data_IF_221809996318
#
_entry.id   IF_221809996318
#
_cell.length_a   1.000
_cell.length_b   1.000
_cell.length_c   1.000
_cell.angle_alpha   90.00
_cell.angle_beta   90.00
_cell.angle_gamma   90.00
#
_symmetry.space_group_name_H-M   'P 1'
#
loop_
_entity.id
_entity.type
_entity.pdbx_description
1 polymer ?
#
# COMPACT_ATOMS: atom_id res chain seq x y z
N UNK A 1 -19.96 -19.55 -2.36
CA UNK A 1 -18.55 -19.26 -1.40
C UNK A 1 -18.32 -17.46 -1.58
N UNK A 2 -17.78 -17.26 -0.17
CA UNK A 2 -17.28 -15.75 -0.68
C UNK A 2 -16.82 -15.68 -1.61
N UNK A 3 -16.37 -14.31 -2.16
CA UNK A 3 -15.85 -13.96 -3.49
C UNK A 3 -14.25 -13.53 -2.91
N UNK A 4 -13.22 -14.68 -3.87
CA UNK A 4 -11.67 -13.87 -3.39
C UNK A 4 -11.40 -12.84 -4.50
N UNK A 5 -11.16 -11.61 -3.88
CA UNK A 5 -10.90 -10.43 -4.32
C UNK A 5 -9.26 -9.89 -3.53
N UNK A 6 -8.64 -9.71 -4.45
CA UNK A 6 -7.14 -8.70 -4.08
C UNK A 6 -7.26 -7.60 -4.90
N UNK A 7 -6.95 -6.33 -4.20
CA UNK A 7 -6.55 -5.52 -4.86
C UNK A 7 -5.49 -4.76 -4.96
N UNK A 8 -4.24 -5.48 -4.28
CA UNK A 8 -2.42 -4.68 -3.77
C UNK A 8 -1.94 -5.79 -4.21
N UNK A 9 -1.20 -5.95 -5.91
CA UNK A 9 -0.39 -6.46 -6.33
C UNK A 9 0.66 -5.72 -7.17
N UNK A 10 1.67 -6.38 -6.94
CA UNK A 10 2.91 -5.91 -7.57
C UNK A 10 3.12 -6.48 -8.85
N UNK A 11 4.14 -5.93 -9.61
CA UNK A 11 5.25 -6.53 -10.95
C UNK A 11 6.40 -6.11 -10.99
N UNK A 12 7.45 -6.89 -11.61
CA UNK A 12 9.04 -6.51 -11.69
C UNK A 12 9.22 -5.02 -12.04
N UNK A 13 7.79 -4.56 -12.26
CA UNK A 13 8.39 -2.75 -12.67
C UNK A 13 8.50 -2.08 -11.14
N UNK A 14 8.13 -2.33 -10.17
CA UNK A 14 8.73 -1.64 -8.82
C UNK A 14 10.00 -2.19 -8.60
N UNK A 15 10.45 -2.60 -8.90
CA UNK A 15 11.94 -3.05 -8.87
C UNK A 15 12.30 -4.04 -8.21
N UNK A 16 11.11 -4.87 -7.18
CA UNK A 16 11.34 -5.45 -6.04
C UNK A 16 10.59 -6.41 -5.91
N UNK A 17 9.58 -6.55 -6.90
CA UNK A 17 8.83 -7.85 -7.43
C UNK A 17 9.13 -8.49 -8.17
N UNK A 18 8.89 -9.60 -8.37
CA UNK A 18 8.70 -10.78 -9.32
C UNK A 18 7.47 -11.39 -10.16
N UNK A 19 7.58 -11.24 -11.46
CA UNK A 19 6.82 -11.44 -12.34
C UNK A 19 6.12 -10.45 -12.89
N UNK A 20 5.36 -10.23 -14.26
CA UNK A 20 4.97 -9.62 -14.85
C UNK A 20 3.40 -9.90 -15.06
N UNK A 21 2.75 -8.58 -15.40
CA UNK A 21 1.24 -8.12 -15.37
C UNK A 21 0.58 -9.86 -15.62
N UNK A 22 1.04 -10.63 -16.78
CA UNK A 22 0.27 -11.42 -17.23
C UNK A 22 0.02 -12.85 -16.51
N UNK A 23 1.44 -12.99 -15.78
CA UNK A 23 1.99 -13.91 -14.86
C UNK A 23 1.08 -13.67 -13.18
N UNK A 24 1.01 -12.41 -13.30
CA UNK A 24 0.06 -12.68 -12.01
C UNK A 24 -1.01 -12.51 -11.96
N UNK A 25 -1.66 -12.28 -13.24
CA UNK A 25 -3.36 -12.47 -13.77
C UNK A 25 -3.19 -13.89 -13.28
N UNK A 26 -2.57 -14.61 -14.41
CA UNK A 26 -2.41 -16.37 -14.19
C UNK A 26 -2.61 -16.87 -13.49
N UNK A 27 -1.79 -16.53 -12.16
CA UNK A 27 -1.43 -17.04 -10.78
C UNK A 27 -2.79 -17.07 -9.86
N UNK A 28 -3.74 -15.67 -10.02
CA UNK A 28 -4.42 -14.99 -9.59
C UNK A 28 -5.79 -15.84 -10.23
N UNK A 29 -6.00 -16.39 -11.19
CA UNK A 29 -6.58 -17.24 -11.79
C UNK A 29 -6.71 -18.40 -11.44
N UNK A 30 -5.79 -18.90 -11.31
CA UNK A 30 -5.09 -20.10 -11.14
C UNK A 30 -5.53 -20.81 -9.24
N UNK A 31 -5.39 -19.64 -8.81
CA UNK A 31 -5.93 -19.86 -7.32
C UNK A 31 -7.17 -19.55 -7.47
N UNK A 32 -8.45 -18.90 -7.75
CA UNK A 32 -9.45 -18.94 -8.10
C UNK A 32 -10.13 -17.52 -7.61
N UNK A 33 -9.40 -16.52 -7.68
CA UNK A 33 -9.68 -15.30 -7.04
C UNK A 33 -10.67 -14.75 -8.69
N UNK A 34 -11.45 -13.89 -8.23
CA UNK A 34 -12.73 -13.46 -9.14
C UNK A 34 -12.46 -11.52 -9.48
N UNK A 35 -11.68 -11.47 -8.59
CA UNK A 35 -11.41 -9.98 -8.86
C UNK A 35 -9.59 -10.02 -8.81
N UNK A 36 -9.15 -9.15 -9.40
CA UNK A 36 -7.76 -8.87 -9.18
C UNK A 36 -7.33 -6.93 -9.64
N UNK A 37 -6.89 -6.16 -8.59
CA UNK A 37 -6.50 -5.13 -8.76
C UNK A 37 -5.18 -5.22 -8.98
N UNK A 38 -4.39 -4.49 -9.96
CA UNK A 38 -2.78 -4.37 -10.34
C UNK A 38 -2.77 -3.18 -9.75
N UNK A 39 -1.54 -2.95 -8.46
CA UNK A 39 -1.46 -1.40 -7.97
C UNK A 39 0.12 -1.69 -7.72
N UNK A 40 0.59 -1.43 -8.20
CA UNK A 40 2.23 -1.12 -8.49
C UNK A 40 2.44 -0.08 -8.22
N UNK A 41 3.58 0.39 -7.51
CA UNK A 41 3.96 1.52 -6.66
C UNK A 41 4.07 2.47 -7.85
N UNK A 42 3.32 4.01 -7.95
CA UNK A 42 2.70 4.66 -8.76
C UNK A 42 4.04 5.28 -9.13
N UNK A 43 4.04 5.55 -10.26
CA UNK A 43 4.85 5.92 -11.32
C UNK A 43 4.76 7.93 -11.53
N UNK A 44 5.58 8.32 -10.43
CA UNK A 44 6.00 9.66 -10.45
C UNK A 44 6.62 9.96 -11.98
N UNK A 45 5.89 11.49 -12.02
CA UNK A 45 6.75 12.11 -13.22
C UNK A 45 7.72 13.32 -12.43
N UNK A 46 8.73 13.83 -13.12
CA UNK A 46 9.51 14.19 -13.31
C UNK A 46 10.39 13.68 -11.77
N UNK A 47 10.50 12.25 -10.97
CA UNK A 47 10.98 11.78 -9.96
C UNK A 47 12.31 12.11 -10.02
N UNK A 48 13.04 12.46 -11.23
CA UNK A 48 14.55 12.03 -11.19
C UNK A 48 15.08 13.94 -10.82
N UNK A 49 14.18 15.05 -10.87
CA UNK A 49 14.47 16.18 -10.46
C UNK A 49 14.35 16.44 -9.19
N UNK A 50 13.92 15.66 -8.37
CA UNK A 50 13.55 15.32 -6.79
C UNK A 50 15.09 14.46 -6.21
N UNK A 51 15.53 13.50 -7.26
CA UNK A 51 16.64 12.97 -6.70
C UNK A 51 17.62 13.71 -6.48
N UNK A 52 17.65 14.84 -7.67
CA UNK A 52 19.13 15.64 -7.57
C UNK A 52 18.76 17.13 -6.23
N UNK A 53 17.30 17.06 -6.41
CA UNK A 53 16.98 17.93 -4.82
C UNK A 53 17.38 17.37 -3.73
N UNK A 54 17.66 15.30 -3.46
CA UNK A 54 17.79 14.87 -2.24
C UNK A 54 19.26 14.87 -2.16
N UNK A 55 19.78 15.11 -3.27
CA UNK A 55 21.86 15.14 -3.48
C UNK A 55 22.01 16.56 -2.31
N UNK A 56 21.04 17.41 -2.37
CA UNK A 56 21.72 18.64 -1.30
C UNK A 56 21.39 18.17 -0.05
N UNK A 57 20.84 17.32 0.32
CA UNK A 57 20.52 16.83 1.64
C UNK A 57 21.31 15.70 2.24
N UNK A 58 22.26 15.23 1.15
CA UNK A 58 22.96 14.23 2.30
C UNK A 58 23.45 14.09 2.92
N UNK A 59 23.59 13.94 4.16
CA UNK A 59 24.43 14.17 5.53
C UNK A 59 25.08 12.28 6.25
N UNK A 60 25.20 11.56 5.04
CA UNK A 60 25.77 10.74 5.40
C UNK A 60 26.13 9.39 4.12
N UNK A 61 27.38 8.97 4.63
CA UNK A 61 28.13 8.36 3.48
C UNK A 61 26.98 7.08 2.78
N UNK A 62 26.04 6.16 3.48
CA UNK A 62 24.78 5.53 3.71
C UNK A 62 23.25 6.24 2.37
N UNK A 63 23.19 7.55 3.11
CA UNK A 63 22.52 7.96 2.22
C UNK A 63 23.10 8.35 0.42
N UNK A 64 24.46 8.54 0.56
CA UNK A 64 25.05 8.34 -0.22
C UNK A 64 25.13 7.79 -1.41
N UNK A 65 25.57 6.77 -0.61
CA UNK A 65 25.19 5.31 -1.10
C UNK A 65 23.71 5.17 -1.51
N UNK A 66 22.83 5.23 -1.11
CA UNK A 66 21.83 4.87 -1.21
C UNK A 66 21.17 5.87 -2.58
N UNK A 67 21.41 6.90 -2.69
CA UNK A 67 21.21 8.04 -3.33
C UNK A 67 21.78 7.45 -5.04
N UNK A 68 22.98 7.46 -4.82
CA UNK A 68 23.75 6.62 -6.26
C UNK A 68 22.76 5.41 -6.84
N UNK A 69 22.33 4.51 -5.75
CA UNK A 69 22.14 3.30 -6.17
C UNK A 69 20.37 3.74 -6.85
N UNK A 70 19.86 4.84 -6.28
CA UNK A 70 18.55 5.01 -7.53
C UNK A 70 19.05 5.94 -8.01
N UNK A 71 19.43 6.58 -8.56
CA UNK A 71 20.11 6.82 -9.66
C UNK A 71 20.12 6.31 -10.49
N UNK A 72 21.32 5.43 -10.54
CA UNK A 72 21.61 4.38 -11.41
C UNK A 72 20.55 3.48 -11.45
N UNK A 73 19.36 2.80 -11.38
CA UNK A 73 18.27 2.61 -11.45
C UNK A 73 16.93 3.13 -11.78
N UNK A 74 17.39 4.72 -12.41
CA UNK A 74 16.14 5.17 -12.98
C UNK A 74 14.86 6.17 -11.93
N UNK A 75 15.14 5.59 -10.74
CA UNK A 75 13.90 5.91 -9.69
C UNK A 75 14.74 5.56 -8.43
N UNK A 76 13.59 5.54 -7.07
CA UNK A 76 14.17 5.10 -5.95
C UNK A 76 13.66 3.45 -6.20
N UNK A 77 14.20 2.53 -5.49
CA UNK A 77 14.07 1.22 -5.09
C UNK A 77 12.73 1.05 -4.91
N UNK A 78 11.84 1.02 -5.27
CA UNK A 78 10.47 0.81 -4.88
C UNK A 78 9.16 1.03 -5.79
N UNK A 79 9.49 1.69 -7.05
CA UNK A 79 8.80 2.68 -7.87
C UNK A 79 9.12 2.19 -9.64
N UNK A 80 7.89 2.12 -10.18
CA UNK A 80 7.84 1.82 -11.39
C UNK A 80 8.69 3.26 -12.04
N UNK A 81 9.90 3.33 -13.08
CA UNK A 81 10.06 4.79 -13.69
C UNK A 81 8.65 5.15 -14.65
N UNK A 82 8.69 6.55 -14.83
CA UNK A 82 7.80 6.98 -15.36
C UNK A 82 7.42 6.79 -16.57
N UNK A 83 8.83 5.89 -17.64
CA UNK A 83 8.37 5.86 -18.97
C UNK A 83 7.95 4.91 -19.18
N UNK A 84 7.81 3.53 -17.91
CA UNK A 84 7.23 2.23 -18.33
C UNK A 84 5.82 2.20 -17.39
N UNK A 85 4.91 3.96 -17.33
CA UNK A 85 3.68 4.20 -17.12
C UNK A 85 2.67 3.49 -18.56
N UNK A 86 3.14 3.89 -19.37
CA UNK A 86 2.07 3.57 -20.32
C UNK A 86 2.41 1.68 -21.04
N UNK A 87 3.38 1.60 -20.95
CA UNK A 87 4.13 -0.05 -21.38
C UNK A 87 3.00 -1.06 -19.97
N UNK A 88 3.04 -0.33 -18.80
CA UNK A 88 2.20 -1.07 -17.84
C UNK A 88 0.50 -0.94 -17.98
N UNK A 89 0.14 0.10 -18.56
CA UNK A 89 -1.38 0.23 -18.92
C UNK A 89 -1.86 -0.79 -19.76
N UNK A 90 -0.73 -0.33 -20.67
CA UNK A 90 -1.10 -1.34 -21.99
C UNK A 90 -1.08 -2.97 -21.80
N UNK A 91 -0.26 -3.31 -21.10
CA UNK A 91 -0.32 -4.57 -20.78
C UNK A 91 -1.42 -5.65 -19.75
N UNK A 92 -2.12 -4.12 -18.99
CA UNK A 92 -3.10 -4.39 -18.61
C UNK A 92 -4.44 -4.52 -19.07
N UNK A 93 -4.22 -3.61 -20.26
CA UNK A 93 -5.28 -3.37 -21.57
C UNK A 93 -5.25 -4.26 -22.36
N UNK A 94 -4.02 -5.08 -22.37
CA UNK A 94 -3.99 -6.45 -23.22
C UNK A 94 -4.72 -7.66 -21.70
N UNK A 95 -4.07 -8.11 -20.50
CA UNK A 95 -4.82 -8.78 -19.67
C UNK A 95 -6.12 -8.72 -19.62
N UNK A 96 -6.81 -7.08 -19.72
CA UNK A 96 -8.62 -7.01 -18.96
C UNK A 96 -9.08 -7.97 -20.80
N UNK A 97 -8.31 -7.99 -21.88
CA UNK A 97 -9.22 -8.34 -23.21
C UNK A 97 -8.90 -9.71 -23.27
N UNK A 98 -8.05 -10.03 -22.62
CA UNK A 98 -7.35 -11.61 -22.65
C UNK A 98 -7.81 -12.82 -21.31
N UNK A 99 -8.30 -12.30 -20.69
CA UNK A 99 -8.33 -13.12 -19.24
C UNK A 99 -10.25 -12.87 -19.24
N UNK A 100 -11.08 -13.58 -19.57
CA UNK A 100 -12.40 -13.14 -18.94
C UNK A 100 -13.06 -13.66 -18.39
N UNK A 101 -12.48 -14.71 -17.21
CA UNK A 101 -13.03 -15.48 -15.82
C UNK A 101 -12.52 -14.89 -14.31
N UNK A 102 -11.60 -13.60 -14.81
CA UNK A 102 -11.39 -12.94 -13.27
C UNK A 102 -11.59 -11.23 -13.89
N UNK A 103 -12.09 -10.48 -13.14
CA UNK A 103 -12.22 -9.57 -13.00
C UNK A 103 -10.82 -8.48 -12.87
N UNK A 104 -10.40 -8.01 -13.74
CA UNK A 104 -8.65 -7.36 -13.53
C UNK A 104 -9.15 -5.61 -13.26
N UNK A 105 -8.57 -4.55 -12.71
CA UNK A 105 -8.05 -3.54 -12.24
C UNK A 105 -7.08 -2.95 -12.70
N UNK A 106 -7.12 -1.76 -13.28
CA UNK A 106 -5.96 -1.15 -13.18
C UNK A 106 -5.69 -0.08 -12.25
N UNK A 107 -4.80 -0.04 -11.27
CA UNK A 107 -4.52 0.69 -10.45
C UNK A 107 -3.19 1.16 -10.09
N UNK A 108 -2.95 2.19 -8.98
CA UNK A 108 -1.64 2.24 -8.63
C UNK A 108 -1.41 2.61 -6.81
N UNK A 109 -0.26 1.91 -6.30
CA UNK A 109 -0.35 2.53 -5.15
C UNK A 109 0.68 3.49 -4.70
N UNK A 110 0.07 4.54 -4.12
CA UNK A 110 0.67 6.10 -4.17
C UNK A 110 0.75 6.34 -2.86
N UNK A 111 1.61 6.95 -2.23
CA UNK A 111 1.69 7.86 -1.29
C UNK A 111 1.39 9.48 -0.95
N UNK A 112 0.99 9.93 -0.04
CA UNK A 112 0.88 11.06 0.38
C UNK A 112 1.41 11.98 0.00
N UNK A 113 1.83 12.76 -1.18
CA UNK A 113 2.69 13.38 -1.54
C UNK A 113 1.74 14.66 -2.31
N UNK A 114 1.73 16.05 -1.48
CA UNK A 114 0.73 16.76 -1.69
C UNK A 114 1.14 17.85 -3.10
N UNK A 115 2.46 17.59 -3.88
CA UNK A 115 2.68 18.19 -4.93
C UNK A 115 2.39 17.21 -6.27
N UNK A 116 2.34 16.02 -6.08
CA UNK A 116 1.43 15.34 -6.97
C UNK A 116 -0.28 14.93 -7.07
N UNK A 117 -0.95 15.38 -5.88
CA UNK A 117 -2.31 15.28 -5.63
C UNK A 117 -3.22 15.50 -7.12
N UNK A 118 -3.05 16.79 -7.73
CA UNK A 118 -3.08 17.19 -9.35
C UNK A 118 -3.38 15.90 -9.96
N UNK A 119 -1.92 15.50 -10.26
CA UNK A 119 -1.63 14.35 -11.00
C UNK A 119 -2.13 13.25 -10.82
N UNK A 120 -2.60 12.50 -9.41
CA UNK A 120 -3.16 11.41 -8.62
C UNK A 120 -4.49 11.65 -9.59
N UNK A 121 -5.15 12.88 -9.39
CA UNK A 121 -6.36 13.55 -10.01
C UNK A 121 -6.44 12.96 -11.60
N UNK A 122 -5.76 13.74 -12.27
CA UNK A 122 -5.61 13.52 -13.32
C UNK A 122 -5.78 11.95 -14.25
N UNK A 123 -5.12 11.38 -13.01
CA UNK A 123 -5.26 9.66 -13.86
C UNK A 123 -6.82 8.69 -13.64
N UNK A 124 -7.20 9.31 -12.49
CA UNK A 124 -8.37 9.14 -12.53
C UNK A 124 -9.34 9.49 -12.93
N UNK A 125 -9.55 10.72 -13.39
CA UNK A 125 -10.20 11.65 -14.40
C UNK A 125 -10.32 11.41 -15.95
N UNK A 126 -8.92 10.59 -16.54
CA UNK A 126 -8.64 10.70 -17.66
C UNK A 126 -9.14 8.75 -18.13
N UNK A 127 -9.38 8.28 -16.74
CA UNK A 127 -9.64 6.89 -17.10
C UNK A 127 -8.43 5.71 -17.19
N UNK A 128 -7.31 6.49 -16.87
CA UNK A 128 -6.03 5.89 -17.09
C UNK A 128 -5.62 4.60 -16.10
N UNK A 129 -6.16 4.63 -14.99
CA UNK A 129 -6.72 4.03 -13.86
C UNK A 129 -7.95 3.94 -13.33
N UNK A 130 -8.38 2.62 -12.89
CA UNK A 130 -9.72 2.67 -12.13
C UNK A 130 -9.73 3.42 -10.53
N UNK A 131 -8.75 3.20 -9.91
CA UNK A 131 -8.67 3.44 -8.40
C UNK A 131 -7.11 3.74 -8.07
N UNK A 132 -7.10 4.50 -6.97
CA UNK A 132 -5.24 4.33 -6.22
C UNK A 132 -6.03 3.81 -4.58
N UNK A 133 -4.63 3.33 -4.11
CA UNK A 133 -4.95 3.10 -2.95
C UNK A 133 -3.16 4.04 -2.09
N UNK A 134 -4.15 4.04 -1.44
CA UNK A 134 -2.98 4.65 -0.04
C UNK A 134 -1.94 3.83 0.64
N UNK A 135 -0.64 4.01 -0.23
CA UNK A 135 0.32 3.18 0.37
C UNK A 135 1.24 3.97 1.00
N UNK A 136 1.16 4.69 2.58
CA UNK A 136 2.18 6.06 2.50
C UNK A 136 3.37 5.16 3.22
N UNK A 137 4.52 5.18 2.37
CA UNK A 137 5.85 4.41 3.34
C UNK A 137 6.64 5.58 3.66
N UNK A 138 6.40 6.90 3.23
CA UNK A 138 7.21 8.12 3.05
C UNK A 138 6.72 9.53 3.76
N UNK A 139 7.81 9.76 4.45
CA UNK A 139 7.51 11.33 4.67
C UNK A 139 7.52 12.18 3.61
N UNK A 140 8.28 12.14 2.58
CA UNK A 140 8.43 12.95 1.28
C UNK A 140 9.28 12.03 0.19
N UNK A 141 8.83 12.43 -1.03
CA UNK A 141 9.57 11.82 -2.31
C UNK A 141 10.55 11.77 -2.27
N UNK A 142 11.59 12.18 -0.81
CA UNK A 142 13.00 12.02 -1.21
C UNK A 142 13.18 10.62 -0.29
N UNK A 143 14.14 9.82 -1.28
CA UNK A 143 15.17 8.90 -0.91
C UNK A 143 15.36 8.61 0.50
N UNK A 144 15.84 10.06 1.21
CA UNK A 144 16.52 10.07 2.40
C UNK A 144 15.51 10.20 3.51
N UNK A 145 13.88 10.30 3.06
CA UNK A 145 13.32 10.64 4.02
C UNK A 145 12.77 9.34 4.84
N UNK A 146 12.09 9.44 5.84
CA UNK A 146 11.79 8.94 6.56
C UNK A 146 10.84 7.62 6.03
N UNK A 147 11.02 6.09 5.88
CA UNK A 147 10.33 5.18 5.74
C UNK A 147 9.83 4.77 7.03
N UNK A 148 8.28 5.20 6.71
CA UNK A 148 7.87 4.23 7.92
C UNK A 148 7.75 2.70 8.63
N UNK A 149 7.94 1.90 7.62
CA UNK A 149 8.28 0.80 8.07
C UNK A 149 9.94 0.55 8.62
N UNK A 150 10.59 1.44 8.77
CA UNK A 150 11.99 1.42 9.54
C UNK A 150 12.33 0.81 10.72
N UNK A 151 13.22 0.53 11.34
CA UNK A 151 13.19 0.54 12.81
C UNK A 151 13.65 1.87 13.26
N UNK A 152 13.43 2.11 14.48
CA UNK A 152 13.58 3.21 14.99
C UNK A 152 12.70 4.58 14.84
N UNK A 153 11.28 4.63 14.46
CA UNK A 153 10.98 5.54 14.69
C UNK A 153 10.89 6.09 15.77
N UNK A 154 10.57 7.80 15.83
CA UNK A 154 10.61 8.66 16.56
C UNK A 154 9.24 8.80 17.13
N UNK A 155 8.50 9.07 17.86
CA UNK A 155 6.92 9.61 18.41
C UNK A 155 6.94 10.76 17.61
N UNK A 156 7.65 11.67 16.86
CA UNK A 156 7.33 13.02 15.99
C UNK A 156 7.10 11.73 14.79
N UNK A 157 7.51 10.88 14.48
CA UNK A 157 7.15 10.49 12.70
C UNK A 157 6.30 9.20 12.95
N UNK A 158 5.69 8.84 14.06
CA UNK A 158 4.30 8.54 13.65
C UNK A 158 2.89 9.71 14.22
N UNK A 159 3.22 10.78 14.83
CA UNK A 159 2.32 11.99 14.58
C UNK A 159 2.36 12.55 12.81
N UNK A 160 3.35 12.47 12.24
CA UNK A 160 3.38 13.39 10.79
C UNK A 160 2.93 12.24 10.56
N UNK A 161 2.63 10.44 10.34
CA UNK A 161 2.32 9.72 9.93
C UNK A 161 0.60 9.97 10.00
N UNK A 162 0.54 9.48 10.87
CA UNK A 162 -1.13 10.27 11.37
C UNK A 162 -1.98 11.24 10.25
N UNK A 163 -0.74 12.40 10.78
CA UNK A 163 -1.78 13.79 9.95
C UNK A 163 -2.06 13.50 8.40
N UNK A 164 -0.24 12.92 7.85
CA UNK A 164 -0.55 12.58 6.21
C UNK A 164 -1.54 11.83 6.11
N UNK A 165 -2.00 10.95 7.13
CA UNK A 165 -2.98 9.51 6.42
C UNK A 165 -3.90 10.35 6.59
N UNK A 166 -4.50 11.33 7.62
CA UNK A 166 -5.62 11.91 7.70
C UNK A 166 -6.05 13.18 6.66
N UNK A 167 -4.89 14.02 5.96
CA UNK A 167 -5.07 14.56 5.17
C UNK A 167 -5.28 13.87 3.68
N UNK A 168 -4.49 12.50 3.56
CA UNK A 168 -4.88 11.74 2.12
C UNK A 168 -6.24 11.30 2.43
N UNK A 169 -6.80 10.99 3.04
CA UNK A 169 -8.22 10.28 3.33
C UNK A 169 -8.87 11.50 2.88
N UNK A 170 -8.55 12.88 3.52
CA UNK A 170 -9.67 14.01 3.17
C UNK A 170 -9.58 14.54 1.49
N UNK A 171 -8.86 13.91 0.86
CA UNK A 171 -8.68 14.20 -0.79
C UNK A 171 -9.71 13.38 -1.01
N UNK A 172 -10.40 12.02 -1.15
CA UNK A 172 -11.00 11.32 -1.33
C UNK A 172 -10.23 10.99 -2.69
N UNK A 173 -9.23 10.61 -2.76
CA UNK A 173 -8.83 10.21 -4.17
C UNK A 173 -8.38 8.48 -3.85
N UNK A 174 -8.17 7.87 -3.32
CA UNK A 174 -7.77 6.87 -2.70
C UNK A 174 -8.68 5.93 -1.80
N UNK A 175 -8.91 4.67 -2.75
CA UNK A 175 -10.16 4.06 -2.25
C UNK A 175 -9.71 3.44 -1.06
N UNK A 176 -8.87 2.86 -0.54
CA UNK A 176 -8.62 2.22 0.48
C UNK A 176 -7.12 2.95 1.36
N UNK A 177 -7.21 2.22 2.37
CA UNK A 177 -5.39 2.70 2.97
C UNK A 177 -4.75 1.10 3.29
N UNK A 178 -3.52 1.17 2.50
CA UNK A 178 -2.70 0.21 2.45
C UNK A 178 -1.71 -0.07 3.82
N UNK A 179 -1.83 -1.60 4.59
CA UNK A 179 -1.09 -1.50 5.39
C UNK A 179 -1.18 -0.16 6.50
N UNK A 180 -2.29 -0.06 6.77
CA UNK A 180 -2.31 1.20 7.81
C UNK A 180 -1.58 1.70 8.79
N UNK A 181 -1.28 0.04 9.70
CA UNK A 181 -0.53 -0.08 11.07
C UNK A 181 1.18 -0.30 10.41
N UNK A 182 1.85 -0.27 9.10
CA UNK A 182 3.14 -0.02 9.01
C UNK A 182 4.14 0.87 9.87
N UNK A 183 3.91 1.35 10.66
CA UNK A 183 4.70 2.64 11.05
C UNK A 183 4.81 1.40 12.79
N UNK A 184 4.29 0.72 13.02
CA UNK A 184 4.47 -0.52 14.64
C UNK A 184 5.31 -0.92 13.92
N UNK A 185 5.50 -1.69 12.93
CA UNK A 185 6.82 -2.48 12.45
C UNK A 185 8.31 -1.48 12.85
N UNK A 186 8.19 -0.32 12.23
CA UNK A 186 9.15 0.55 12.73
C UNK A 186 9.24 1.08 14.07
N UNK A 187 8.44 1.78 14.39
CA UNK A 187 8.63 1.60 16.34
C UNK A 187 8.37 0.45 17.43
N UNK A 188 8.15 -0.43 17.12
CA UNK A 188 8.12 -1.67 18.02
C UNK A 188 7.51 -1.79 18.92
N UNK A 189 6.65 -1.25 19.70
CA UNK A 189 5.89 -1.13 20.63
C UNK A 189 4.53 -0.46 20.77
N UNK A 190 3.30 -0.34 21.67
CA UNK A 190 2.62 0.28 21.79
C UNK A 190 2.66 0.64 23.14
N UNK A 191 2.54 1.94 22.97
CA UNK A 191 2.53 2.96 23.74
C UNK A 191 1.62 3.99 23.52
N UNK A 192 1.57 4.94 24.39
CA UNK A 192 0.43 6.19 24.81
C UNK A 192 0.47 6.86 23.05
N UNK A 193 1.79 6.58 22.76
CA UNK A 193 1.79 7.61 21.21
C UNK A 193 1.13 6.72 19.91
N UNK A 194 1.56 5.70 20.08
CA UNK A 194 0.85 4.69 19.73
C UNK A 194 -0.29 4.47 19.36
N UNK A 195 -0.87 4.36 20.59
CA UNK A 195 -2.11 4.32 20.82
C UNK A 195 -2.90 5.78 20.03
N UNK A 196 -2.44 6.91 20.77
CA UNK A 196 -2.83 7.97 19.94
C UNK A 196 -3.06 8.02 18.67
N UNK A 197 -2.38 7.50 17.82
CA UNK A 197 -1.77 7.56 16.44
C UNK A 197 -2.61 6.16 15.67
N UNK A 198 -3.10 5.12 16.31
CA UNK A 198 -3.98 3.87 15.70
C UNK A 198 -5.35 5.06 15.70
N UNK A 199 -6.02 5.63 16.86
CA UNK A 199 -7.64 5.56 17.33
C UNK A 199 -7.68 7.04 16.12
N UNK A 200 -6.90 7.77 15.94
CA UNK A 200 -6.86 8.97 14.48
C UNK A 200 -7.06 8.53 13.61
N UNK A 201 -5.92 7.59 13.38
CA UNK A 201 -6.27 6.40 11.70
C UNK A 201 -7.41 6.09 11.70
N UNK A 202 -8.34 5.37 12.75
CA UNK A 202 -9.09 4.30 12.82
C UNK A 202 -10.31 5.32 12.24
N UNK A 203 -10.47 6.48 13.28
CA UNK A 203 -11.75 7.44 13.61
C UNK A 203 -11.65 8.66 12.16
N UNK A 204 -10.34 8.71 11.61
CA UNK A 204 -10.61 8.98 10.75
C UNK A 204 -10.87 8.40 9.27
N UNK A 205 -10.65 6.99 9.47
CA UNK A 205 -10.89 6.14 8.18
C UNK A 205 -12.41 5.72 7.98
N UNK A 206 -12.97 5.92 9.36
CA UNK A 206 -14.90 5.94 9.52
C UNK A 206 -15.28 6.76 8.86
N UNK A 207 -14.63 8.29 9.99
CA UNK A 207 -15.54 9.57 9.02
C UNK A 207 -15.31 9.68 7.89
N UNK A 208 -14.61 9.34 7.20
CA UNK A 208 -14.63 9.16 5.42
C UNK A 208 -14.56 8.58 4.54
N UNK A 209 -15.33 7.39 5.24
CA UNK A 209 -15.59 5.71 4.82
C UNK A 209 -14.47 5.47 3.62
N UNK A 210 -13.46 5.28 4.41
CA UNK A 210 -12.39 4.82 3.58
C UNK A 210 -12.08 3.52 4.40
N UNK A 211 -11.77 2.20 3.43
CA UNK A 211 -11.58 1.26 4.31
C UNK A 211 -10.09 1.16 4.40
N UNK A 212 -10.01 0.29 5.59
CA UNK A 212 -8.46 -0.58 6.28
C UNK A 212 -8.45 -1.44 5.68
N UNK A 213 -7.02 -1.93 4.70
CA UNK A 213 -6.01 -3.11 4.44
C UNK A 213 -5.88 -3.74 6.06
N UNK A 214 -6.07 -4.77 6.14
CA UNK A 214 -5.59 -5.95 6.97
C UNK A 214 -4.53 -6.86 5.94
N UNK A 215 -3.21 -6.30 6.25
CA UNK A 215 -2.19 -6.70 4.46
C UNK A 215 -1.54 -8.27 5.01
N UNK A 216 -1.59 -8.83 3.98
CA UNK A 216 -0.49 -10.04 4.26
C UNK A 216 0.89 -10.33 4.53
N UNK A 217 1.33 -8.83 3.74
CA UNK A 217 3.00 -8.64 4.10
C UNK A 217 3.17 -8.66 5.38
N UNK A 218 3.03 -7.88 6.61
CA UNK A 218 2.71 -8.15 7.90
C UNK A 218 2.65 -9.79 8.82
N UNK A 219 2.28 -10.42 7.80
CA UNK A 219 2.06 -11.83 8.09
C UNK A 219 3.30 -12.50 8.14
N UNK A 220 3.55 -12.25 6.30
CA UNK A 220 4.73 -13.22 5.79
C UNK A 220 6.02 -12.29 6.58
N UNK A 221 6.19 -11.53 7.34
CA UNK A 221 7.08 -11.20 8.15
C UNK A 221 7.19 -11.85 9.20
N UNK A 222 6.49 -12.44 9.89
CA UNK A 222 6.80 -13.39 11.23
C UNK A 222 5.94 -12.40 12.49
N UNK A 223 6.03 -13.22 13.54
CA UNK A 223 5.61 -12.34 14.81
C UNK A 223 7.39 -12.05 15.44
N UNK A 224 6.42 -11.03 16.12
CA UNK A 224 8.01 -10.32 16.68
C UNK A 224 7.31 -10.31 18.06
N UNK A 225 8.31 -9.91 19.10
CA UNK A 225 8.02 -9.30 20.73
C UNK A 225 7.50 -8.06 20.47
N UNK A 226 6.27 -7.80 20.72
CA UNK A 226 6.27 -6.23 21.07
C UNK A 226 5.27 -5.95 22.49
N UNK A 227 5.79 -5.38 23.27
CA UNK A 227 5.32 -5.18 24.39
C UNK A 227 5.47 -6.30 25.24
N UNK A 228 5.95 -7.70 25.01
CA UNK A 228 6.75 -8.90 25.47
C UNK A 228 5.28 -10.13 24.82
N UNK A 229 4.64 -9.31 23.83
CA UNK A 229 3.39 -10.28 23.09
C UNK A 229 3.87 -10.42 21.97
N UNK A 230 3.99 -11.68 21.09
CA UNK A 230 3.98 -12.21 19.81
C UNK A 230 2.79 -11.99 18.81
N UNK A 231 3.40 -10.76 18.17
CA UNK A 231 2.24 -10.44 17.19
C UNK A 231 2.83 -10.00 16.16
N UNK A 232 1.94 -10.15 14.93
CA UNK A 232 2.97 -9.54 13.29
C UNK A 232 3.08 -7.47 13.50
N UNK A 233 3.86 -7.40 13.11
CA UNK A 233 4.47 -6.30 13.08
C UNK A 233 3.92 -4.95 12.52
N UNK A 234 2.89 -5.71 11.35
CA UNK A 234 1.68 -4.82 10.77
C UNK A 234 0.82 -6.35 10.61
N UNK A 235 -0.53 -6.09 10.64
CA UNK A 235 -1.47 -7.03 10.27
C UNK A 235 -1.50 -7.12 11.75
N UNK A 236 -1.08 -6.15 12.85
CA UNK A 236 -0.90 -5.69 14.14
C UNK A 236 -2.62 -6.17 14.96
N UNK A 237 -2.56 -6.95 15.93
CA UNK A 237 -4.02 -7.61 16.51
C UNK A 237 -4.22 -6.16 17.32
N UNK A 238 -3.32 -5.17 17.84
CA UNK A 238 -4.16 -4.29 18.94
C UNK A 238 -4.22 -3.04 17.90
N UNK A 239 -3.95 -3.09 16.57
CA UNK A 239 -4.32 -2.07 15.65
C UNK A 239 -5.64 -2.41 15.14
N UNK A 240 -5.99 -3.37 15.12
CA UNK A 240 -7.35 -3.60 14.24
C UNK A 240 -8.62 -4.42 15.31
N UNK A 241 -8.57 -4.72 16.56
CA UNK A 241 -9.22 -4.60 17.47
C UNK A 241 -9.26 -3.20 17.74
N UNK A 242 -8.48 -2.39 17.65
CA UNK A 242 -9.32 -0.70 17.41
C UNK A 242 -10.23 -0.69 16.24
N UNK A 243 -9.84 -0.58 15.03
CA UNK A 243 -10.67 -0.54 14.46
C UNK A 243 -11.60 -1.26 14.04
N UNK A 244 -11.65 -2.48 14.76
CA UNK A 244 -13.28 -3.31 15.23
C UNK A 244 -13.64 -2.66 16.09
N UNK A 245 -13.75 -1.93 17.10
CA UNK A 245 -14.48 -1.48 18.20
C UNK A 245 -15.01 -0.10 17.45
N UNK A 246 -14.35 0.69 16.59
CA UNK A 246 -14.34 1.74 15.64
C UNK A 246 -15.89 1.75 14.72
N UNK A 247 -15.65 0.46 13.92
CA UNK A 247 -16.45 0.04 13.49
C UNK A 247 -15.70 0.11 11.66
N UNK A 248 -14.68 0.36 11.71
CA UNK A 248 -13.98 0.45 10.27
C UNK A 248 -14.63 -0.83 9.56
N UNK A 249 -14.74 -0.59 8.06
CA UNK A 249 -14.74 -1.42 7.21
C UNK A 249 -13.16 -2.05 6.44
N UNK A 250 -12.94 -2.78 6.47
CA UNK A 250 -11.86 -4.09 6.13
C UNK A 250 -11.82 -4.32 5.18
N UNK A 251 -10.57 -4.31 4.17
CA UNK A 251 -10.42 -5.13 2.85
C UNK A 251 -9.11 -5.61 3.40
N UNK A 252 -9.11 -7.27 2.57
CA UNK A 252 -8.19 -8.09 2.66
C UNK A 252 -7.27 -8.11 1.28
N UNK A 253 -5.90 -7.34 1.87
CA UNK A 253 -4.78 -7.29 0.87
C UNK A 253 -3.89 -7.88 1.15
N UNK A 254 -2.88 -8.88 0.25
CA UNK A 254 -2.36 -9.64 0.05
C UNK A 254 -0.86 -9.07 0.09
N UNK A 255 -0.87 -8.08 -1.00
CA UNK A 255 0.70 -7.21 -1.50
C UNK A 255 1.52 -7.69 -1.93
N UNK A 256 1.09 -8.61 -2.95
CA UNK A 256 1.96 -10.16 -3.60
C UNK A 256 3.03 -9.28 -4.53
N UNK A 257 4.01 -9.50 -4.19
CA UNK A 257 5.12 -9.26 -4.91
C UNK A 257 5.81 -9.60 -6.01
N UNK A 258 5.30 -11.48 -6.08
CA UNK A 258 5.43 -12.22 -6.76
C UNK A 258 4.20 -13.30 -7.16
N UNK A 259 3.73 -13.96 -8.32
CA UNK A 259 2.99 -14.94 -8.55
C UNK A 259 2.58 -15.86 -7.48
N UNK A 260 3.69 -16.47 -6.78
CA UNK A 260 3.55 -17.38 -5.30
C UNK A 260 3.26 -16.99 -4.39
N UNK A 261 2.77 -15.50 -4.17
CA UNK A 261 2.17 -15.00 -2.96
C UNK A 261 0.79 -14.77 -3.25
N UNK A 262 0.47 -14.98 -4.29
CA UNK A 262 -1.50 -15.04 -4.90
C UNK A 262 -1.88 -16.29 -4.59
N UNK A 263 -1.99 -16.64 -2.64
CA UNK A 263 -2.19 -17.62 -2.82
C UNK A 263 -3.06 -17.86 -2.02
N UNK A 264 -4.44 -19.01 -2.26
CA UNK A 264 -5.64 -19.02 -1.67
C UNK A 264 -5.51 -19.70 -0.17
N UNK A 265 -4.41 -20.48 0.59
CA UNK A 265 -4.29 -20.33 1.58
C UNK A 265 -3.59 -19.20 2.55
N UNK A 266 -3.26 -18.27 2.07
CA UNK A 266 -2.85 -16.85 2.87
C UNK A 266 -3.85 -16.23 2.52
N UNK A 267 -4.91 -15.84 1.33
CA UNK A 267 -6.08 -15.37 1.75
C UNK A 267 -7.43 -15.75 2.75
N UNK A 268 -7.05 -17.85 2.82
CA UNK A 268 -7.77 -17.92 3.98
C UNK A 268 -7.43 -17.54 5.38
N UNK A 269 -6.18 -17.44 5.54
CA UNK A 269 -5.47 -16.84 6.88
C UNK A 269 -5.87 -15.86 7.05
N UNK A 270 -6.01 -14.82 6.11
CA UNK A 270 -6.38 -13.57 6.44
C UNK A 270 -7.74 -13.45 6.88
N UNK A 271 -8.69 -14.06 6.04
CA UNK A 271 -10.20 -14.12 6.88
C UNK A 271 -10.59 -15.19 8.14
N UNK A 272 -9.47 -15.81 8.49
CA UNK A 272 -9.49 -16.59 9.67
C UNK A 272 -8.70 -15.50 11.01
N UNK A 273 -7.99 -14.87 10.49
CA UNK A 273 -7.11 -13.34 11.36
C UNK A 273 -8.51 -12.07 11.55
N UNK A 274 -9.11 -12.31 10.48
CA UNK A 274 -10.41 -11.27 10.36
C UNK A 274 -11.49 -11.65 11.66
N UNK A 275 -11.42 -12.55 11.20
CA UNK A 275 -12.67 -13.21 12.32
C UNK A 275 -12.23 -13.22 13.36
N UNK A 276 -11.53 -13.70 14.05
CA UNK A 276 -10.26 -13.53 15.14
C UNK A 276 -10.04 -11.94 15.63
N UNK A 277 -10.29 -10.90 14.97
CA UNK A 277 -9.80 -9.50 15.41
C UNK A 277 -11.51 -9.49 15.11
N UNK A 278 -12.58 -10.01 14.83
CA UNK A 278 -13.96 -9.66 14.72
C UNK A 278 -13.97 -8.24 13.97
N UNK A 279 -13.64 -8.74 12.60
CA UNK A 279 -13.59 -7.68 11.61
C UNK A 279 -14.43 -7.53 10.87
N UNK A 280 -15.32 -6.26 10.11
CA UNK A 280 -16.14 -6.25 8.79
C UNK A 280 -15.42 -5.97 7.79
N UNK A 281 -15.04 -7.18 7.09
CA UNK A 281 -14.41 -7.27 6.09
C UNK A 281 -15.52 -7.25 5.00
N UNK A 282 -15.40 -6.53 3.46
CA UNK A 282 -15.76 -6.46 2.80
C UNK A 282 -15.09 -7.40 1.76
N UNK A 283 -17.12 -7.66 1.11
CA UNK A 283 -16.66 -8.41 -0.33
C UNK A 283 -16.09 -7.89 -1.77
N UNK A 284 -16.52 -6.37 -1.72
CA UNK A 284 -16.24 -5.91 -3.02
C UNK A 284 -15.89 -4.27 -2.02
N UNK A 285 -15.17 -2.89 -3.31
CA UNK A 285 -14.58 -1.48 -2.84
C UNK A 285 -15.75 -0.79 -4.11
N UNK A 286 -16.19 0.26 -3.73
CA UNK A 286 -16.64 1.20 -4.94
C UNK A 286 -15.20 1.92 -4.78
N UNK A 287 -14.37 1.89 -6.03
CA UNK A 287 -13.15 3.00 -6.00
C UNK A 287 -13.70 4.70 -6.26
N UNK A 288 -12.66 4.89 -5.00
CA UNK A 288 -13.31 7.02 -5.22
C UNK A 288 -12.14 7.41 -6.48
N UNK A 289 -13.54 8.35 -6.60
CA UNK A 289 -12.55 9.03 -8.21
C UNK A 289 -12.22 10.30 -7.40
N UNK A 290 -11.86 10.79 -6.49
CA UNK A 290 -11.74 12.37 -6.22
C UNK A 290 -12.75 12.79 -5.52
N UNK A 291 -12.85 14.50 -5.35
CA UNK A 291 -13.46 15.16 -4.82
C UNK A 291 -13.87 15.93 -6.34
N UNK A 292 -15.00 15.49 -6.71
CA UNK A 292 -15.66 16.68 -7.89
C UNK A 292 -15.76 18.10 -7.41
#
# INVERSE_FOLDING_TARGET
>A
MKKMINYHTHTYRCGHALGNEYEMVEAALHEGYQELGMSCHVALPHYRSHLLHSLTSIRSLQGLKSCIGAFLRNGPKMRMPYNEKQDYLDALDYCQKHFHYIKIYKGFEAEYFEDYLDYYQSLLDSGEVDYLILGHHFHKHSIHDCYYGRKNLKKKDLLHYAEELEKAMDTGLFSYVAHPDLFLMGYGKIDDVSKEVILRICKKAKATNTPLELNAGGVRKGKVKMNGKDVYPYANAYFFQIASMIGNDIILGLDDHSPDQLSYEMYHYLEKLAEEYHLHVLNHIEFKKGKQ
#
